data_IF_341071140532
#
_entry.id   IF_341071140532
#
_cell.length_a   1.000
_cell.length_b   1.000
_cell.length_c   1.000
_cell.angle_alpha   90.00
_cell.angle_beta   90.00
_cell.angle_gamma   90.00
#
_symmetry.space_group_name_H-M   'P 1'
#
loop_
_entity.id
_entity.type
_entity.pdbx_description
1 polymer ?
#
# COMPACT_ATOMS: atom_id res chain seq x y z
N UNK A 1 -16.04 19.59 4.61
CA UNK A 1 -16.38 18.14 5.05
C UNK A 1 -15.69 17.40 4.09
N UNK A 2 -14.20 16.52 4.39
CA UNK A 2 -13.59 15.49 3.63
C UNK A 2 -14.37 14.57 3.22
N UNK A 3 -14.58 13.65 2.71
CA UNK A 3 -14.98 12.06 2.38
C UNK A 3 -14.36 11.04 1.87
N UNK A 4 -13.66 10.31 3.46
CA UNK A 4 -13.06 9.44 3.45
C UNK A 4 -13.86 8.51 3.47
N UNK A 5 -13.94 7.28 2.91
CA UNK A 5 -14.21 5.66 3.28
C UNK A 5 -13.91 4.86 4.02
N UNK A 6 -13.84 4.99 5.49
CA UNK A 6 -13.10 5.08 6.80
C UNK A 6 -14.48 3.52 7.64
N UNK A 7 -13.52 2.75 7.97
CA UNK A 7 -14.20 1.73 9.38
C UNK A 7 -13.62 2.01 10.42
N UNK A 8 -14.21 2.30 11.32
CA UNK A 8 -13.44 2.98 12.85
C UNK A 8 -13.13 1.13 13.62
N UNK A 9 -12.14 0.84 13.99
CA UNK A 9 -11.67 -0.37 15.11
C UNK A 9 -11.74 0.29 15.99
N UNK A 10 -12.84 -0.88 17.15
CA UNK A 10 -13.48 -0.60 18.46
C UNK A 10 -12.08 -0.77 19.16
N UNK A 11 -11.21 -1.99 18.84
CA UNK A 11 -9.82 -2.48 19.31
C UNK A 11 -9.30 -1.34 19.72
N UNK A 12 -8.25 -1.07 20.62
CA UNK A 12 -7.76 0.37 21.48
C UNK A 12 -6.15 -1.09 21.50
N UNK A 13 -5.44 -0.63 21.11
CA UNK A 13 -4.38 -1.81 21.26
C UNK A 13 -3.25 -1.10 22.43
N UNK A 14 -3.19 -1.56 23.31
CA UNK A 14 -2.66 -1.46 24.58
C UNK A 14 -1.72 -3.11 25.13
N UNK A 15 -1.90 -4.51 24.59
CA UNK A 15 -1.24 -5.45 24.67
C UNK A 15 -1.02 -6.48 23.41
N UNK A 16 -0.26 -7.38 23.10
CA UNK A 16 -0.27 -8.27 22.93
C UNK A 16 -1.42 -9.02 22.22
N UNK A 17 -2.66 -8.90 23.30
CA UNK A 17 -3.99 -9.88 23.09
C UNK A 17 -4.94 -8.73 22.35
N UNK A 18 -4.63 -7.06 22.71
CA UNK A 18 -5.55 -6.51 21.80
C UNK A 18 -5.30 -6.21 20.23
N UNK A 19 -3.72 -6.56 20.32
CA UNK A 19 -2.90 -6.53 19.06
C UNK A 19 -3.86 -7.92 17.68
N UNK A 20 -4.34 -8.88 18.84
CA UNK A 20 -4.61 -9.65 18.30
C UNK A 20 -5.82 -9.61 17.60
N UNK A 21 -6.67 -9.29 18.79
CA UNK A 21 -8.16 -8.63 18.76
C UNK A 21 -8.37 -7.58 17.45
N UNK A 22 -7.33 -6.71 17.60
CA UNK A 22 -7.50 -5.89 16.30
C UNK A 22 -7.41 -6.36 14.88
N UNK A 23 -6.72 -7.53 14.69
CA UNK A 23 -6.76 -8.53 13.65
C UNK A 23 -7.28 -8.74 12.98
N UNK A 24 -8.40 -9.49 14.03
CA UNK A 24 -9.66 -10.36 13.85
C UNK A 24 -10.52 -9.19 13.57
N UNK A 25 -11.14 -8.21 14.22
CA UNK A 25 -11.96 -6.89 13.58
C UNK A 25 -11.49 -6.70 12.38
N UNK A 26 -10.03 -6.14 11.95
CA UNK A 26 -9.94 -6.05 10.63
C UNK A 26 -10.11 -6.55 9.46
N UNK A 27 -9.78 -8.29 9.66
CA UNK A 27 -10.19 -9.12 8.75
C UNK A 27 -11.46 -9.15 8.58
N UNK A 28 -12.59 -9.15 9.63
CA UNK A 28 -14.34 -9.22 9.66
C UNK A 28 -14.79 -8.12 8.88
N UNK A 29 -13.79 -7.07 8.84
CA UNK A 29 -14.51 -6.00 7.89
C UNK A 29 -14.28 -5.93 6.57
N UNK A 30 -13.11 -6.96 6.16
CA UNK A 30 -12.61 -6.95 4.43
C UNK A 30 -11.99 -5.71 4.29
N UNK A 31 -11.65 -5.03 5.19
CA UNK A 31 -10.70 -3.55 4.45
C UNK A 31 -9.48 -3.90 3.78
N UNK A 32 -8.63 -2.75 2.71
CA UNK A 32 -7.87 -2.77 1.85
C UNK A 32 -6.66 -1.95 2.48
N UNK A 33 -6.49 -1.44 3.40
CA UNK A 33 -5.38 -0.61 4.27
C UNK A 33 -6.05 -0.25 5.57
N UNK A 34 -4.82 0.10 6.44
CA UNK A 34 -5.28 0.38 7.93
C UNK A 34 -4.41 1.42 8.17
N UNK A 35 -5.06 2.86 9.11
CA UNK A 35 -4.54 3.55 9.69
C UNK A 35 -4.24 3.60 11.14
N UNK A 36 -3.43 3.48 11.87
CA UNK A 36 -2.76 3.37 12.93
C UNK A 36 -3.05 4.90 13.59
N UNK A 37 -3.92 4.94 14.17
CA UNK A 37 -3.85 6.70 15.27
C UNK A 37 -3.98 6.59 15.92
N UNK A 38 -1.89 7.43 17.05
CA UNK A 38 -1.43 7.10 17.73
C UNK A 38 -2.43 8.46 18.44
N UNK A 39 -3.16 8.01 19.55
CA UNK A 39 -3.69 9.28 20.62
C UNK A 39 -2.87 10.12 21.23
N UNK A 40 -1.61 9.17 22.02
CA UNK A 40 -0.76 9.33 22.85
C UNK A 40 0.31 8.68 22.81
N UNK A 41 1.52 8.84 24.04
CA UNK A 41 2.55 7.55 23.80
C UNK A 41 1.78 6.76 24.44
N UNK A 42 1.74 5.66 23.49
CA UNK A 42 1.18 4.59 23.83
C UNK A 42 2.31 3.11 23.78
N UNK A 43 1.58 1.84 24.35
CA UNK A 43 3.13 0.52 23.83
C UNK A 43 3.00 0.65 22.51
N UNK A 44 4.28 0.69 21.63
CA UNK A 44 4.75 0.28 20.25
C UNK A 44 5.09 -1.25 19.68
N UNK A 45 5.42 -1.75 21.21
CA UNK A 45 5.53 -3.30 20.82
C UNK A 45 4.53 -3.65 20.15
N UNK A 46 3.19 -4.22 20.82
CA UNK A 46 2.09 -4.48 20.49
C UNK A 46 1.66 -3.47 19.45
N UNK A 47 1.84 -2.50 19.03
CA UNK A 47 1.03 -1.44 18.31
C UNK A 47 2.10 -2.30 16.75
N UNK A 48 3.47 -2.40 16.46
CA UNK A 48 3.75 -3.30 15.54
C UNK A 48 3.70 -4.70 15.59
N UNK A 49 3.43 -5.14 16.10
CA UNK A 49 3.23 -6.43 16.21
C UNK A 49 2.14 -7.05 15.67
N UNK A 50 0.79 -6.05 15.68
CA UNK A 50 -0.27 -5.83 15.01
C UNK A 50 0.18 -5.91 13.58
N UNK A 51 1.04 -4.57 13.47
CA UNK A 51 1.09 -4.15 12.06
C UNK A 51 2.09 -4.95 11.33
N UNK A 52 2.85 -5.81 12.17
CA UNK A 52 3.75 -7.19 11.32
C UNK A 52 2.91 -7.94 10.89
N UNK A 53 1.68 -8.14 11.61
CA UNK A 53 0.66 -9.72 11.29
C UNK A 53 -0.80 -8.90 10.14
N UNK A 54 -0.54 -7.61 9.58
CA UNK A 54 -1.62 -7.11 9.07
C UNK A 54 -1.65 -8.12 7.57
N UNK A 55 -0.42 -8.11 6.63
CA UNK A 55 0.09 -8.44 5.83
C UNK A 55 -0.63 -7.11 4.75
N UNK A 56 -0.97 -5.88 5.19
CA UNK A 56 -1.54 -4.83 3.84
C UNK A 56 -0.69 -3.56 4.47
N UNK A 57 -1.12 -2.60 3.02
CA UNK A 57 -0.71 -1.03 3.24
C UNK A 57 -0.65 -0.66 4.67
N UNK A 58 -0.20 -0.12 5.47
CA UNK A 58 -0.53 0.65 6.94
C UNK A 58 0.14 2.09 6.85
N UNK A 59 -0.69 3.20 7.54
CA UNK A 59 -0.53 4.17 8.07
C UNK A 59 0.11 4.69 9.26
N UNK A 60 0.50 5.30 9.54
CA UNK A 60 1.29 5.82 11.07
C UNK A 60 0.84 7.50 10.67
N UNK A 61 -0.28 7.66 11.88
CA UNK A 61 -0.40 9.00 12.11
C UNK A 61 -0.43 9.32 13.65
N UNK A 62 -0.43 10.34 14.35
CA UNK A 62 -0.46 11.03 15.42
C UNK A 62 -1.39 12.37 16.07
N UNK A 63 -2.07 12.06 16.90
CA UNK A 63 -3.10 13.41 17.54
C UNK A 63 -2.20 14.51 17.56
N UNK A 64 -2.63 15.64 16.63
CA UNK A 64 -1.91 16.78 17.42
C UNK A 64 -2.62 17.72 18.37
N UNK A 65 -1.81 17.80 19.68
CA UNK A 65 -2.70 18.45 21.15
C UNK A 65 -3.36 19.58 20.63
N UNK A 66 -4.57 19.81 21.12
CA UNK A 66 -5.11 21.08 21.00
C UNK A 66 -4.77 22.22 21.90
N UNK A 67 -4.38 22.22 22.97
CA UNK A 67 -4.24 22.94 24.43
C UNK A 67 -2.71 22.82 24.83
N UNK A 68 -2.09 23.77 25.28
CA UNK A 68 -0.66 23.86 25.94
C UNK A 68 -1.17 23.35 27.61
N UNK A 69 -2.16 23.42 27.95
CA UNK A 69 -2.76 23.71 29.38
C UNK A 69 -3.00 21.84 29.61
N UNK A 70 -2.68 21.17 28.55
CA UNK A 70 -2.99 19.70 28.73
C UNK A 70 -1.34 19.37 29.57
N UNK A 71 -0.03 20.14 29.66
CA UNK A 71 1.06 19.42 29.43
C UNK A 71 2.16 20.56 29.79
N UNK A 72 2.50 19.76 30.64
CA UNK A 72 3.14 20.70 31.91
C UNK A 72 4.35 21.04 31.57
N UNK A 73 4.90 20.22 30.35
CA UNK A 73 6.01 20.67 29.59
C UNK A 73 6.22 20.43 28.01
N UNK A 74 4.46 21.25 27.57
CA UNK A 74 4.39 21.68 25.97
C UNK A 74 4.98 20.46 25.03
N UNK A 75 5.21 19.46 25.50
CA UNK A 75 5.35 17.91 24.34
C UNK A 75 4.08 17.35 24.34
N UNK A 76 3.22 17.24 23.37
CA UNK A 76 2.45 16.35 22.91
C UNK A 76 2.86 14.85 23.12
N UNK A 77 2.26 13.80 23.76
CA UNK A 77 2.98 12.46 23.98
C UNK A 77 2.61 11.88 22.33
N UNK A 78 1.66 12.00 22.17
CA UNK A 78 1.31 11.57 20.06
C UNK A 78 2.51 11.46 19.49
N UNK A 79 3.45 12.53 19.50
CA UNK A 79 4.58 12.94 19.07
C UNK A 79 6.02 11.55 19.01
N UNK A 80 6.07 11.11 20.18
CA UNK A 80 7.09 10.74 21.11
C UNK A 80 6.70 9.38 20.62
N UNK A 81 5.40 8.80 20.66
CA UNK A 81 4.50 7.41 20.44
C UNK A 81 4.80 7.59 18.82
N UNK A 82 5.31 8.38 17.59
CA UNK A 82 5.20 8.39 16.61
C UNK A 82 6.53 7.95 15.98
N UNK A 83 7.52 8.76 17.15
CA UNK A 83 8.90 8.31 16.85
C UNK A 83 9.10 6.88 17.43
N UNK A 84 8.65 6.58 18.06
CA UNK A 84 8.94 4.81 18.93
C UNK A 84 8.13 4.00 18.02
N UNK A 85 7.12 4.31 17.79
CA UNK A 85 6.38 3.27 16.76
C UNK A 85 7.16 2.94 15.68
N UNK A 86 7.44 4.13 14.51
CA UNK A 86 8.46 4.25 13.65
C UNK A 86 9.38 3.77 13.80
N UNK A 87 10.12 3.70 15.07
CA UNK A 87 12.18 2.79 15.06
C UNK A 87 11.65 1.59 15.48
N UNK A 88 10.12 1.09 15.93
CA UNK A 88 9.87 0.18 16.28
C UNK A 88 9.91 -1.02 14.72
N UNK A 89 8.98 -0.17 13.89
CA UNK A 89 8.42 -0.51 12.78
C UNK A 89 9.75 -0.89 11.64
N UNK A 90 11.14 -0.22 12.26
CA UNK A 90 12.22 -0.44 10.91
C UNK A 90 12.97 -1.43 11.81
N UNK A 91 12.84 -1.75 13.23
CA UNK A 91 13.50 -2.90 14.20
C UNK A 91 12.96 -4.16 13.69
N UNK A 92 11.50 -4.38 13.02
CA UNK A 92 10.75 -5.28 12.61
C UNK A 92 10.47 -5.26 11.11
N UNK A 93 11.36 -4.45 10.15
CA UNK A 93 11.80 -4.52 8.94
C UNK A 93 10.07 -4.36 8.29
N UNK A 94 9.07 -3.65 9.20
CA UNK A 94 8.22 -3.61 8.16
C UNK A 94 7.69 -1.66 8.08
N UNK A 95 7.60 -1.55 6.72
CA UNK A 95 7.61 -0.18 6.44
C UNK A 95 5.90 0.19 6.33
N UNK A 96 6.02 1.81 7.45
CA UNK A 96 4.51 2.52 7.49
C UNK A 96 4.53 3.46 6.30
N UNK A 97 3.47 3.83 5.84
CA UNK A 97 3.73 5.48 4.89
C UNK A 97 3.85 6.26 6.23
N UNK A 98 4.02 6.68 6.09
CA UNK A 98 4.25 8.14 7.02
C UNK A 98 4.32 9.69 6.26
N UNK A 99 3.17 10.29 7.11
CA UNK A 99 2.89 11.82 6.14
C UNK A 99 4.35 12.37 6.33
N UNK A 100 4.56 13.73 5.41
CA UNK A 100 4.99 14.19 6.00
C UNK A 100 5.04 15.52 7.15
N UNK A 101 3.88 15.51 7.43
CA UNK A 101 3.56 16.10 8.92
C UNK A 101 2.91 14.97 9.35
N UNK A 102 2.91 14.04 10.23
CA UNK A 102 2.48 12.93 10.63
C UNK A 102 1.67 13.05 11.76
N UNK A 103 1.34 14.25 12.32
CA UNK A 103 1.26 14.58 13.40
C UNK A 103 0.17 16.00 13.28
N UNK A 104 -0.78 15.49 13.37
CA UNK A 104 -2.47 16.73 13.01
C UNK A 104 -3.60 16.44 13.79
N UNK A 105 -4.14 17.97 13.35
CA UNK A 105 -5.66 18.07 13.95
C UNK A 105 -6.55 17.25 12.79
N UNK A 106 -7.73 17.13 13.36
CA UNK A 106 -8.88 16.10 12.78
C UNK A 106 -9.10 16.25 11.37
N UNK A 107 -8.90 17.19 11.05
CA UNK A 107 -9.16 17.72 9.20
C UNK A 107 -7.95 17.75 8.79
N UNK A 108 -6.42 17.75 9.35
CA UNK A 108 -5.14 17.71 9.20
C UNK A 108 -5.48 15.69 8.60
N UNK A 109 -5.25 15.36 9.80
CA UNK A 109 -5.25 13.84 9.57
C UNK A 109 -6.16 13.11 8.81
N UNK A 110 -7.37 13.71 8.71
CA UNK A 110 -8.94 13.28 7.45
C UNK A 110 -7.69 13.73 6.11
N UNK A 111 -7.07 14.69 5.58
CA UNK A 111 -6.49 14.45 4.61
C UNK A 111 -5.28 14.03 4.09
N UNK A 112 -4.70 13.50 5.48
CA UNK A 112 -3.48 12.75 5.65
C UNK A 112 -4.31 11.24 5.17
N UNK A 113 -5.17 10.64 5.60
CA UNK A 113 -6.03 9.28 5.14
C UNK A 113 -6.49 9.30 3.76
N UNK A 114 -7.12 10.33 3.32
CA UNK A 114 -7.50 10.54 2.10
C UNK A 114 -6.41 10.52 1.17
N UNK A 115 -5.06 11.15 1.45
CA UNK A 115 -3.69 10.83 0.53
C UNK A 115 -3.06 8.80 0.75
N UNK A 116 -3.08 8.81 1.54
CA UNK A 116 -2.90 7.34 1.95
C UNK A 116 -3.92 6.69 1.14
N UNK A 117 -4.94 6.75 1.09
CA UNK A 117 -5.60 6.08 0.32
C UNK A 117 -5.53 6.00 -0.99
N UNK A 118 -5.13 7.07 -2.30
CA UNK A 118 -4.35 7.08 -3.02
C UNK A 118 -3.17 5.91 -3.28
N UNK A 119 -2.77 5.86 -2.03
CA UNK A 119 -1.51 5.33 -2.00
C UNK A 119 -1.87 3.71 -1.57
N UNK A 120 -2.20 3.74 -0.96
CA UNK A 120 -3.13 2.11 -0.89
C UNK A 120 -3.39 1.14 -2.16
N UNK A 121 -4.25 2.35 -2.53
CA UNK A 121 -4.97 1.77 -3.77
C UNK A 121 -3.86 1.24 -5.12
N UNK A 122 -2.95 2.02 -5.01
CA UNK A 122 -1.77 1.36 -6.00
C UNK A 122 -0.85 0.27 -4.97
N UNK A 123 -0.41 0.19 -4.15
CA UNK A 123 -0.13 -0.87 -3.44
C UNK A 123 -0.90 -2.28 -3.23
N UNK A 124 -2.48 -2.08 -3.04
CA UNK A 124 -2.99 -3.38 -3.69
C UNK A 124 -3.00 -3.55 -4.60
N UNK A 125 -2.92 -2.80 -5.61
CA UNK A 125 -3.62 -3.16 -7.46
C UNK A 125 -2.47 -3.90 -7.99
N UNK A 126 -0.82 -3.46 -7.57
CA UNK A 126 0.35 -3.85 -7.30
C UNK A 126 0.56 -5.65 -6.64
N UNK A 127 -0.01 -5.45 -5.70
CA UNK A 127 -0.11 -6.85 -5.01
C UNK A 127 -0.90 -7.99 -5.17
N UNK A 128 0.21 -9.20 -6.32
CA UNK A 128 -0.37 -9.91 -6.99
C UNK A 128 -0.83 -9.59 -8.61
N UNK A 129 0.25 -8.26 -8.55
CA UNK A 129 0.43 -8.08 -10.55
C UNK A 129 1.32 -9.40 -11.12
N UNK A 130 0.70 -9.80 -12.33
CA UNK A 130 1.71 -10.98 -13.06
C UNK A 130 2.04 -10.07 -14.33
N UNK A 131 3.34 -10.16 -14.23
CA UNK A 131 3.96 -9.32 -15.68
C UNK A 131 4.13 -10.70 -16.81
N UNK A 132 3.67 -10.92 -17.33
CA UNK A 132 4.35 -11.49 -18.51
C UNK A 132 5.55 -10.60 -19.67
N UNK A 133 6.53 -10.99 -19.74
CA UNK A 133 7.89 -10.78 -20.49
C UNK A 133 8.37 -11.75 -21.96
N UNK A 134 8.35 -11.05 -22.42
CA UNK A 134 8.95 -12.05 -24.20
C UNK A 134 9.95 -11.32 -24.57
N UNK A 135 10.78 -12.78 -24.35
CA UNK A 135 12.22 -12.66 -25.33
C UNK A 135 13.07 -11.91 -24.08
N UNK A 136 14.50 -11.84 -24.21
CA UNK A 136 15.32 -11.27 -22.83
C UNK A 136 14.93 -9.60 -23.27
N UNK A 137 16.36 -8.85 -22.43
CA UNK A 137 16.44 -7.71 -22.56
C UNK A 137 17.32 -6.93 -23.54
N UNK A 138 17.30 -5.82 -23.90
CA UNK A 138 18.27 -5.71 -25.17
C UNK A 138 19.71 -6.06 -24.60
N UNK A 139 20.62 -6.40 -25.65
CA UNK A 139 22.01 -6.81 -25.06
C UNK A 139 22.71 -5.49 -24.48
N UNK A 140 22.54 -4.14 -24.93
CA UNK A 140 23.53 -3.30 -24.25
C UNK A 140 22.43 -2.32 -22.98
N UNK A 141 21.31 -2.65 -22.78
CA UNK A 141 20.39 -2.17 -21.83
C UNK A 141 20.04 -2.91 -20.71
N UNK A 142 21.01 -2.61 -19.87
CA UNK A 142 20.93 -3.22 -18.37
C UNK A 142 19.80 -2.54 -17.60
N UNK A 143 19.24 -1.58 -17.60
CA UNK A 143 18.39 -0.47 -17.30
C UNK A 143 16.97 -1.03 -17.29
N UNK A 144 16.80 -1.82 -18.94
CA UNK A 144 15.78 -2.58 -19.28
C UNK A 144 15.69 -4.06 -18.28
N UNK A 145 16.52 -4.57 -17.64
CA UNK A 145 16.49 -5.85 -16.82
C UNK A 145 15.35 -5.61 -15.64
N UNK A 146 14.50 -6.46 -16.18
CA UNK A 146 13.07 -6.59 -14.66
C UNK A 146 14.06 -6.93 -13.79
N UNK A 147 13.97 -6.19 -12.76
CA UNK A 147 14.79 -6.56 -10.94
C UNK A 147 13.83 -7.77 -10.07
N UNK A 148 13.66 -9.07 -10.48
CA UNK A 148 13.14 -9.96 -9.86
C UNK A 148 12.86 -9.75 -8.35
N UNK A 149 13.60 -9.29 -7.83
CA UNK A 149 13.93 -9.70 -6.50
C UNK A 149 12.95 -8.76 -5.71
N UNK A 150 13.15 -7.22 -6.04
CA UNK A 150 12.50 -6.38 -5.95
C UNK A 150 10.93 -6.65 -6.26
N UNK A 151 10.51 -6.69 -7.34
CA UNK A 151 9.51 -7.50 -8.03
C UNK A 151 8.29 -8.03 -6.93
N UNK A 152 9.92 -9.32 -6.41
CA UNK A 152 8.58 -10.25 -5.94
C UNK A 152 8.20 -9.87 -4.37
N UNK A 153 9.03 -8.96 -3.95
CA UNK A 153 9.67 -8.59 -2.67
C UNK A 153 8.16 -7.65 -2.91
N UNK A 154 7.34 -6.92 -3.68
CA UNK A 154 6.19 -6.17 -3.89
C UNK A 154 4.46 -6.88 -3.96
N UNK A 155 4.67 -8.43 -3.84
CA UNK A 155 3.97 -9.03 -4.46
C UNK A 155 3.98 -9.26 -6.34
N UNK A 156 4.60 -9.11 -6.79
CA UNK A 156 4.88 -8.81 -8.53
C UNK A 156 5.52 -10.28 -8.98
N UNK A 157 4.79 -10.90 -9.67
CA UNK A 157 5.35 -11.93 -10.01
C UNK A 157 5.96 -11.80 -11.72
N UNK A 158 7.11 -11.91 -12.05
CA UNK A 158 7.27 -11.95 -13.47
C UNK A 158 7.37 -13.87 -14.36
N UNK A 159 6.96 -13.51 -15.15
CA UNK A 159 7.13 -14.76 -16.19
C UNK A 159 7.37 -14.38 -17.45
N UNK A 160 9.19 -14.87 -17.79
CA UNK A 160 9.69 -14.74 -18.93
C UNK A 160 9.07 -15.63 -19.87
N UNK A 161 8.92 -15.19 -20.92
CA UNK A 161 8.16 -16.57 -21.90
C UNK A 161 8.93 -16.03 -23.39
N UNK A 162 9.04 -17.42 -24.23
CA UNK A 162 10.03 -16.99 -25.52
C UNK A 162 8.56 -15.89 -26.33
N UNK A 163 9.56 -15.15 -27.23
CA UNK A 163 9.13 -14.33 -28.52
C UNK A 163 8.57 -15.53 -28.97
N UNK A 164 9.09 -16.69 -29.38
CA UNK A 164 8.14 -17.90 -29.88
C UNK A 164 6.79 -17.73 -29.98
N UNK A 165 6.39 -17.79 -28.46
CA UNK A 165 5.59 -17.94 -28.01
C UNK A 165 4.08 -17.03 -28.36
N UNK A 166 4.80 -15.72 -28.44
CA UNK A 166 3.98 -14.43 -29.32
C UNK A 166 3.92 -15.14 -30.74
N UNK A 167 4.91 -15.39 -31.47
CA UNK A 167 4.64 -15.94 -32.78
C UNK A 167 3.74 -16.59 -32.93
N UNK A 168 3.93 -17.94 -32.41
CA UNK A 168 2.95 -18.37 -32.53
C UNK A 168 1.69 -18.70 -32.36
N UNK A 169 0.94 -17.83 -31.36
CA UNK A 169 -0.27 -16.95 -30.77
C UNK A 169 -0.59 -16.33 -31.95
N UNK A 170 -0.10 -15.75 -32.59
CA UNK A 170 -0.04 -14.58 -33.61
C UNK A 170 -0.35 -15.51 -35.10
N UNK A 171 0.54 -16.66 -35.14
CA UNK A 171 0.16 -17.66 -36.34
C UNK A 171 -1.19 -18.30 -36.20
N UNK A 172 -1.41 -18.57 -34.97
CA UNK A 172 -3.07 -19.32 -34.77
C UNK A 172 -4.15 -18.44 -34.87
N UNK A 173 -3.66 -16.94 -34.55
CA UNK A 173 -5.18 -16.38 -34.66
C UNK A 173 -5.11 -15.67 -36.00
N UNK A 174 -4.64 -15.88 -37.37
CA UNK A 174 -4.78 -15.73 -38.84
C UNK A 174 -6.04 -15.41 -39.13
N UNK A 175 -6.95 -16.79 -39.06
CA UNK A 175 -7.91 -16.69 -39.81
C UNK A 175 -8.85 -16.49 -39.09
N UNK A 176 -8.85 -15.03 -37.82
CA UNK A 176 -9.59 -14.47 -37.19
C UNK A 176 -9.85 -13.10 -38.10
N UNK A 177 -10.17 -13.13 -39.35
CA UNK A 177 -10.13 -12.11 -40.41
C UNK A 177 -11.15 -11.28 -40.02
N UNK A 178 -12.57 -11.48 -39.32
CA UNK A 178 -13.92 -10.76 -39.22
C UNK A 178 -12.89 -9.84 -37.93
N UNK A 179 -12.62 -10.08 -36.49
CA UNK A 179 -11.78 -9.31 -35.88
C UNK A 179 -10.78 -8.80 -36.31
N UNK A 180 -9.78 -9.09 -36.93
CA UNK A 180 -9.02 -8.33 -37.16
C UNK A 180 -9.43 -7.32 -38.19
N UNK A 181 -9.89 -7.29 -38.89
CA UNK A 181 -10.84 -6.28 -39.72
C UNK A 181 -11.49 -5.31 -38.91
N UNK A 182 -12.03 -5.76 -37.87
CA UNK A 182 -12.95 -4.31 -36.77
C UNK A 182 -12.15 -3.93 -36.38
N UNK A 183 -10.77 -4.85 -35.72
CA UNK A 183 -10.06 -4.08 -35.11
C UNK A 183 -8.60 -2.87 -35.85
N UNK A 184 -8.52 -3.58 -36.67
CA UNK A 184 -8.14 -2.32 -37.93
C UNK A 184 -8.88 -1.33 -38.38
N UNK A 185 -9.61 -1.59 -38.46
CA UNK A 185 -10.80 -0.64 -38.93
C UNK A 185 -10.67 0.69 -37.67
N UNK A 186 -11.48 0.17 -36.34
CA UNK A 186 -11.25 0.83 -35.27
C UNK A 186 -10.20 2.03 -34.91
N UNK A 187 -8.91 1.08 -35.28
CA UNK A 187 -7.60 1.78 -35.20
C UNK A 187 -7.53 3.39 -36.11
N UNK A 188 -7.75 2.79 -37.60
CA UNK A 188 -7.99 3.39 -38.22
C UNK A 188 -8.50 5.18 -38.41
N UNK A 189 -9.49 4.73 -37.45
CA UNK A 189 -10.85 5.71 -37.24
C UNK A 189 -10.10 6.84 -35.98
N UNK A 190 -9.25 5.76 -35.43
CA UNK A 190 -8.68 6.83 -34.26
C UNK A 190 -7.57 7.56 -34.99
N UNK A 191 -6.75 7.41 -35.94
CA UNK A 191 -6.21 7.95 -36.58
C UNK A 191 -6.46 9.01 -37.36
N UNK A 192 -7.66 8.62 -37.75
CA UNK A 192 -8.11 9.90 -39.10
C UNK A 192 -7.95 9.68 -40.26
#
# INVERSE_FOLDING_TARGET
>A
NIKVDVVPCKTIIESETDALKALDEIIEKDVNAVTIYLGNFGPEGPTTIFAQKLGMPFMLCGAAEESKSSLMDGRGDAFCGMLNASLNCGLRNIKPHIPENPVGLPGQIAEMIKHFTDVARVVVGLKNLKVFSFGPRPHDFYACNAPIKPLYDLGIEVMENSELDIYQICQDAVDRTKEIKAIANDMAEELG
#
